data_IF_820653939535
#
_entry.id   IF_820653939535
#
_cell.length_a   1.000
_cell.length_b   1.000
_cell.length_c   1.000
_cell.angle_alpha   90.00
_cell.angle_beta   90.00
_cell.angle_gamma   90.00
#
_symmetry.space_group_name_H-M   'P 1'
#
loop_
_entity.id
_entity.type
_entity.pdbx_description
1 polymer ?
#
# COMPACT_ATOMS: atom_id res chain seq x y z
N UNK A 1 16.20 41.23 -20.44
CA UNK A 1 14.76 41.24 -19.93
C UNK A 1 14.60 40.01 -19.94
N UNK A 2 13.45 38.78 -20.78
CA UNK A 2 13.24 37.43 -20.16
C UNK A 2 14.48 36.78 -19.16
N UNK A 3 16.03 36.72 -19.81
CA UNK A 3 16.78 36.07 -19.60
C UNK A 3 16.92 36.46 -17.75
N UNK A 4 16.55 37.83 -17.28
CA UNK A 4 16.66 38.39 -15.97
C UNK A 4 15.49 38.14 -15.61
N UNK A 5 14.56 37.65 -15.94
CA UNK A 5 12.70 37.57 -15.67
C UNK A 5 13.71 35.63 -14.85
N UNK A 6 14.04 34.91 -15.62
CA UNK A 6 13.85 33.72 -15.88
C UNK A 6 15.21 33.04 -14.29
N UNK A 7 15.88 33.99 -14.47
CA UNK A 7 16.87 34.03 -13.30
C UNK A 7 16.63 34.13 -12.25
N UNK A 8 15.75 35.10 -11.78
CA UNK A 8 14.97 35.46 -10.81
C UNK A 8 14.47 34.74 -10.35
N UNK A 9 13.50 34.17 -11.14
CA UNK A 9 12.50 32.91 -10.61
C UNK A 9 13.59 31.60 -10.41
N UNK A 10 13.96 31.60 -11.26
CA UNK A 10 15.54 29.93 -10.73
C UNK A 10 15.75 30.80 -9.18
N UNK A 11 16.22 31.96 -8.61
CA UNK A 11 16.66 31.87 -7.38
C UNK A 11 15.85 31.90 -6.65
N UNK A 12 14.26 32.35 -6.95
CA UNK A 12 12.99 32.25 -6.01
C UNK A 12 12.83 31.03 -6.02
N UNK A 13 12.78 30.11 -6.74
CA UNK A 13 12.76 28.74 -6.38
C UNK A 13 13.76 28.13 -5.76
N UNK A 14 15.16 28.43 -5.31
CA UNK A 14 16.18 27.72 -5.13
C UNK A 14 16.37 28.37 -3.47
N UNK A 15 15.47 29.50 -2.93
CA UNK A 15 15.65 29.85 -1.95
C UNK A 15 14.29 28.98 -1.42
N UNK A 16 12.78 29.22 -1.88
CA UNK A 16 11.97 28.63 -1.45
C UNK A 16 12.34 27.19 -1.12
N UNK A 17 12.99 26.28 -1.82
CA UNK A 17 13.64 25.01 -1.72
C UNK A 17 14.39 24.99 -0.39
N UNK A 18 14.81 25.49 -0.06
CA UNK A 18 16.23 25.68 0.59
C UNK A 18 15.19 25.98 2.29
N UNK A 19 13.99 26.99 2.42
CA UNK A 19 12.85 27.31 3.12
C UNK A 19 12.36 25.75 3.35
N UNK A 20 11.91 24.96 2.53
CA UNK A 20 10.90 23.42 2.71
C UNK A 20 11.69 22.59 3.48
N UNK A 21 13.23 22.66 2.84
CA UNK A 21 14.14 21.38 4.14
C UNK A 21 14.18 21.95 5.39
N UNK A 22 13.81 22.72 5.90
CA UNK A 22 13.46 23.31 7.31
C UNK A 22 12.46 22.38 7.77
N UNK A 23 11.29 22.30 6.93
CA UNK A 23 10.00 21.53 7.07
C UNK A 23 10.07 19.71 7.31
N UNK A 24 11.18 19.58 6.86
CA UNK A 24 11.52 17.85 6.98
C UNK A 24 11.11 17.10 8.56
N UNK A 25 11.62 18.00 9.32
CA UNK A 25 11.43 17.26 10.54
C UNK A 25 10.42 18.23 11.44
N UNK A 26 9.87 18.93 10.77
CA UNK A 26 8.54 19.71 11.83
C UNK A 26 7.28 18.96 11.99
N UNK A 27 6.70 19.51 12.60
CA UNK A 27 5.60 18.60 12.82
C UNK A 27 4.16 19.13 11.70
N UNK A 28 3.64 18.19 11.16
CA UNK A 28 2.45 18.67 10.47
C UNK A 28 1.15 18.86 11.12
N UNK A 29 0.96 20.30 11.23
CA UNK A 29 0.24 20.89 12.38
C UNK A 29 -0.25 22.33 11.81
N UNK A 30 -1.69 22.31 11.32
CA UNK A 30 -2.23 23.88 11.13
C UNK A 30 -2.00 24.75 12.20
N UNK A 31 -2.64 25.98 11.57
CA UNK A 31 -1.98 27.14 12.60
C UNK A 31 -3.35 27.61 13.89
N UNK A 32 -4.45 26.46 13.90
CA UNK A 32 -5.02 26.26 14.88
C UNK A 32 -5.25 25.38 15.44
N UNK A 33 -4.03 24.26 15.43
CA UNK A 33 -2.88 23.15 16.56
C UNK A 33 -3.54 21.82 16.26
N UNK A 34 -4.56 21.63 14.86
CA UNK A 34 -5.18 19.95 14.01
C UNK A 34 -3.45 19.16 13.68
N UNK A 35 -3.34 18.08 14.03
CA UNK A 35 -2.24 17.13 13.48
C UNK A 35 -2.64 16.56 12.32
N UNK A 36 -1.96 16.23 11.52
CA UNK A 36 -2.00 15.90 9.81
C UNK A 36 -1.13 14.71 9.92
N UNK A 37 -1.68 13.56 9.71
CA UNK A 37 -0.34 12.61 8.70
C UNK A 37 0.24 12.72 7.51
N UNK A 38 1.42 13.38 7.10
CA UNK A 38 1.88 13.39 5.91
C UNK A 38 2.62 12.27 5.34
N UNK A 39 2.41 11.27 4.74
CA UNK A 39 2.70 9.83 4.24
C UNK A 39 2.93 9.80 3.15
N UNK A 40 3.69 8.97 2.81
CA UNK A 40 4.60 8.94 1.58
C UNK A 40 3.46 7.39 0.72
N UNK A 41 3.14 7.97 -0.65
CA UNK A 41 3.21 6.30 -1.22
C UNK A 41 4.13 6.09 -2.04
N UNK A 42 4.39 4.73 -2.10
CA UNK A 42 5.66 4.04 -2.75
C UNK A 42 5.29 2.92 -3.51
N UNK A 43 6.04 2.54 -4.47
CA UNK A 43 5.87 1.86 -5.60
C UNK A 43 6.90 0.51 -5.10
N UNK A 44 8.25 0.62 -4.63
CA UNK A 44 9.17 -0.58 -4.48
C UNK A 44 9.35 -0.18 -2.79
N UNK A 45 10.46 -1.34 -2.22
CA UNK A 45 10.97 -1.11 -1.16
C UNK A 45 12.17 0.06 -1.19
N UNK A 46 12.60 0.92 -2.39
CA UNK A 46 13.74 1.95 -2.79
C UNK A 46 12.96 3.05 -2.42
N UNK A 47 12.24 2.89 -2.43
CA UNK A 47 10.99 4.66 -2.00
C UNK A 47 11.27 5.25 -1.11
N UNK A 48 11.81 3.93 0.23
CA UNK A 48 11.38 4.44 1.14
C UNK A 48 12.72 4.97 1.45
N UNK A 49 13.67 5.48 1.20
CA UNK A 49 14.73 6.47 1.35
C UNK A 49 14.61 7.93 1.12
N UNK A 50 13.89 7.80 -0.55
CA UNK A 50 12.85 9.22 -0.94
C UNK A 50 11.80 9.14 0.61
N UNK A 51 11.29 8.80 0.89
CA UNK A 51 9.77 9.03 1.75
C UNK A 51 10.91 9.09 3.03
N UNK A 52 11.70 8.84 3.46
CA UNK A 52 12.20 10.10 4.78
C UNK A 52 12.90 11.12 4.44
N UNK A 53 13.53 10.73 3.37
CA UNK A 53 14.37 12.22 3.08
C UNK A 53 13.83 13.28 2.84
N UNK A 54 12.08 13.22 2.54
CA UNK A 54 11.15 14.07 2.49
C UNK A 54 10.33 14.09 3.81
N UNK A 55 10.62 13.40 5.05
CA UNK A 55 10.31 13.41 6.35
C UNK A 55 8.97 13.06 6.59
N UNK A 56 8.65 12.16 5.41
CA UNK A 56 7.49 11.45 5.43
C UNK A 56 7.21 10.85 6.73
N UNK A 57 5.51 10.88 7.51
CA UNK A 57 5.53 10.41 8.77
C UNK A 57 5.47 9.00 8.88
N UNK A 58 4.75 8.37 7.47
CA UNK A 58 4.11 6.98 7.60
C UNK A 58 4.29 6.53 5.78
N UNK A 59 3.82 5.52 5.53
CA UNK A 59 4.11 4.92 4.26
C UNK A 59 2.43 4.69 4.22
N UNK A 60 1.49 6.01 3.70
CA UNK A 60 -0.07 5.81 3.88
C UNK A 60 -0.50 4.53 2.53
N UNK A 61 0.74 4.24 1.37
CA UNK A 61 0.20 3.37 0.70
C UNK A 61 1.24 2.65 -0.39
N UNK A 62 1.98 1.01 0.20
CA UNK A 62 2.70 0.40 -1.02
C UNK A 62 1.96 0.19 -1.57
N UNK A 63 1.96 0.14 -2.89
CA UNK A 63 1.77 -0.33 -4.04
C UNK A 63 2.41 -1.74 -4.30
N UNK A 64 1.52 -2.64 -4.39
CA UNK A 64 2.30 -4.05 -4.70
C UNK A 64 2.72 -5.00 -5.74
N UNK A 65 2.38 -3.70 -6.78
CA UNK A 65 2.10 -4.44 -8.13
C UNK A 65 3.54 -5.04 -8.62
N UNK A 66 4.41 -4.09 -8.44
CA UNK A 66 5.57 -4.41 -8.45
C UNK A 66 6.38 -5.48 -8.66
N UNK A 67 5.92 -6.48 -7.12
CA UNK A 67 6.14 -7.58 -7.02
C UNK A 67 6.30 -8.85 -8.45
N UNK A 68 4.90 -8.41 -9.15
CA UNK A 68 4.32 -9.09 -10.24
C UNK A 68 4.69 -8.51 -11.36
N UNK A 69 4.64 -7.48 -11.40
CA UNK A 69 5.08 -6.78 -13.12
C UNK A 69 6.66 -7.02 -13.02
N UNK A 70 7.18 -7.52 -12.18
CA UNK A 70 8.75 -7.60 -12.43
C UNK A 70 9.34 -8.95 -12.34
N UNK A 71 8.49 -9.58 -12.13
CA UNK A 71 8.75 -10.81 -12.05
C UNK A 71 8.14 -11.78 -13.40
N UNK A 72 8.95 -13.03 -13.70
CA UNK A 72 9.05 -13.91 -15.07
C UNK A 72 7.51 -15.04 -14.34
N UNK A 73 7.49 -15.32 -13.22
CA UNK A 73 6.38 -16.12 -12.95
C UNK A 73 5.72 -15.57 -12.00
N UNK A 74 4.72 -15.60 -10.96
CA UNK A 74 3.83 -15.56 -9.49
C UNK A 74 5.76 -15.92 -8.49
N UNK A 75 5.38 -14.61 -7.85
CA UNK A 75 6.11 -14.09 -6.72
C UNK A 75 5.64 -15.02 -5.48
N UNK A 76 6.57 -15.45 -5.13
CA UNK A 76 6.40 -16.62 -4.07
C UNK A 76 6.52 -16.11 -2.88
N UNK A 77 5.78 -16.50 -1.30
CA UNK A 77 6.01 -15.79 -0.18
C UNK A 77 6.85 -15.82 0.45
N UNK A 78 7.96 -15.93 0.11
CA UNK A 78 9.35 -15.40 0.62
C UNK A 78 9.67 -14.54 -0.65
N UNK A 79 9.46 -14.33 -1.69
CA UNK A 79 10.25 -13.30 -2.33
C UNK A 79 9.49 -11.31 -1.93
N UNK A 80 8.28 -12.51 -1.55
CA UNK A 80 7.35 -10.99 -1.45
C UNK A 80 7.32 -10.77 0.25
N UNK A 81 7.21 -11.55 1.03
CA UNK A 81 7.98 -11.72 2.22
C UNK A 81 9.24 -10.61 2.76
N UNK A 82 10.34 -10.54 1.81
CA UNK A 82 11.75 -9.89 1.74
C UNK A 82 11.35 -8.68 1.69
N UNK A 83 10.67 -8.39 -0.05
CA UNK A 83 10.13 -6.81 0.09
C UNK A 83 9.03 -5.89 0.87
N UNK A 84 8.53 -6.83 0.94
CA UNK A 84 7.55 -6.22 3.11
C UNK A 84 8.19 -5.68 3.87
N UNK A 85 9.17 -6.80 4.40
CA UNK A 85 9.74 -6.38 5.41
C UNK A 85 10.99 -5.35 5.46
N UNK A 86 11.76 -4.89 4.27
CA UNK A 86 12.59 -4.19 3.47
C UNK A 86 11.62 -2.54 3.80
N UNK A 87 10.40 -2.69 3.48
CA UNK A 87 9.75 -1.45 3.47
C UNK A 87 9.46 -0.90 4.90
N UNK A 88 9.26 -1.95 5.94
CA UNK A 88 8.41 -1.81 6.86
C UNK A 88 9.41 -1.69 8.05
N UNK A 89 10.86 -2.48 7.76
CA UNK A 89 12.11 -2.03 8.63
C UNK A 89 12.54 -0.49 7.90
N UNK A 90 13.21 -0.52 6.98
CA UNK A 90 13.35 1.08 6.45
C UNK A 90 12.28 1.94 6.67
N UNK A 91 11.37 2.16 7.11
CA UNK A 91 9.99 2.91 7.64
C UNK A 91 10.74 3.13 9.25
N UNK A 92 11.73 2.92 10.22
CA UNK A 92 11.66 2.94 11.21
C UNK A 92 10.81 2.90 12.23
N UNK A 93 9.63 2.14 12.32
CA UNK A 93 9.10 2.06 13.10
C UNK A 93 7.49 2.71 12.62
N UNK A 94 7.54 3.86 11.72
CA UNK A 94 6.30 4.46 11.60
C UNK A 94 5.94 3.62 10.38
N UNK A 95 3.87 3.50 10.65
CA UNK A 95 3.75 2.56 9.94
C UNK A 95 3.50 2.40 7.99
N UNK A 96 3.55 1.60 7.82
CA UNK A 96 3.32 1.70 6.11
C UNK A 96 1.94 0.16 6.02
N UNK A 97 1.07 1.13 5.54
CA UNK A 97 0.10 0.69 4.93
C UNK A 97 0.22 -0.17 3.48
N UNK A 98 0.07 -1.56 3.47
CA UNK A 98 0.27 -2.29 2.12
C UNK A 98 -1.10 -2.87 1.43
N UNK A 99 -0.97 -1.93 -0.09
CA UNK A 99 -2.43 -2.23 -0.60
C UNK A 99 -1.95 -3.80 -1.07
N UNK A 100 -3.46 -4.83 -0.93
CA UNK A 100 -2.91 -5.92 -1.73
C UNK A 100 -2.81 -5.81 -3.46
N UNK A 101 -2.94 -6.81 -3.63
CA UNK A 101 -2.54 -6.97 -5.30
C UNK A 101 -3.40 -6.38 -6.00
N UNK A 102 -3.45 -5.29 -6.78
CA UNK A 102 -4.39 -4.47 -7.77
C UNK A 102 -4.16 -5.05 -9.15
N UNK A 103 -4.11 -6.16 -9.81
CA UNK A 103 -4.18 -6.33 -11.27
C UNK A 103 -4.91 -6.77 -11.48
N UNK A 104 -5.11 -6.39 -13.17
CA UNK A 104 -6.35 -7.06 -13.73
C UNK A 104 -6.44 -5.56 -14.04
N UNK A 105 -7.36 -5.17 -15.37
CA UNK A 105 -7.66 -3.90 -15.65
C UNK A 105 -6.54 -3.76 -17.02
N UNK A 106 -5.82 -3.07 -17.19
CA UNK A 106 -4.66 -2.59 -17.93
C UNK A 106 -3.26 -2.85 -17.53
N UNK A 107 -2.98 -3.92 -17.07
CA UNK A 107 -1.97 -4.32 -16.26
C UNK A 107 -1.68 -5.94 -16.35
N UNK A 108 -1.24 -6.33 -17.71
CA UNK A 108 -1.28 -7.79 -18.08
C UNK A 108 0.05 -8.17 -17.93
N UNK A 109 -0.47 -9.10 -16.99
CA UNK A 109 0.75 -10.36 -16.28
C UNK A 109 1.01 -11.62 -17.76
N UNK A 110 2.31 -11.78 -17.96
CA UNK A 110 1.98 -13.00 -19.48
C UNK A 110 2.15 -14.31 -18.46
N UNK A 111 2.46 -14.64 -17.15
CA UNK A 111 2.28 -16.08 -16.90
C UNK A 111 0.63 -15.87 -16.05
N UNK A 112 0.02 -14.92 -15.80
CA UNK A 112 -1.18 -15.43 -15.35
C UNK A 112 -2.41 -14.60 -16.66
N UNK A 113 -2.56 -15.43 -17.06
CA UNK A 113 -3.23 -15.14 -18.49
C UNK A 113 -4.84 -14.80 -17.43
N UNK A 114 -5.25 -13.67 -17.72
CA UNK A 114 -6.46 -13.49 -17.55
C UNK A 114 -7.63 -13.90 -18.52
N UNK A 115 -9.15 -13.39 -18.77
CA UNK A 115 -10.08 -13.38 -19.67
C UNK A 115 -10.08 -11.69 -20.52
N UNK A 116 -10.04 -11.83 -21.75
CA UNK A 116 -10.02 -10.61 -22.23
C UNK A 116 -11.78 -10.23 -21.77
N UNK A 117 -11.84 -9.06 -21.48
CA UNK A 117 -13.03 -8.11 -21.20
C UNK A 117 -13.03 -7.12 -22.05
N UNK A 118 -14.53 -6.47 -22.25
CA UNK A 118 -14.97 -5.48 -23.24
C UNK A 118 -14.50 -4.09 -22.17
N UNK A 119 -14.44 -4.18 -21.00
CA UNK A 119 -14.46 -3.06 -19.91
C UNK A 119 -13.61 -3.54 -19.03
N UNK A 120 -12.03 -4.15 -19.13
CA UNK A 120 -11.36 -4.57 -17.75
C UNK A 120 -11.25 -3.83 -16.49
N UNK A 121 -11.39 -1.99 -16.55
CA UNK A 121 -11.49 -1.22 -15.23
C UNK A 121 -13.15 -1.64 -14.93
N UNK A 122 -14.15 -2.33 -15.09
CA UNK A 122 -14.88 -2.76 -14.34
C UNK A 122 -15.12 -4.07 -14.35
N UNK A 123 -14.07 -4.90 -14.56
CA UNK A 123 -14.41 -6.40 -14.80
C UNK A 123 -13.66 -7.20 -13.60
N UNK A 124 -12.79 -7.95 -14.08
CA UNK A 124 -11.99 -8.96 -12.87
C UNK A 124 -10.84 -8.89 -12.61
N UNK A 125 -10.84 -8.00 -11.79
CA UNK A 125 -9.34 -7.46 -11.10
C UNK A 125 -9.34 -7.31 -9.48
N UNK A 126 -8.08 -7.19 -9.32
CA UNK A 126 -7.90 -6.66 -7.71
C UNK A 126 -8.38 -7.62 -6.57
N UNK A 127 -9.53 -7.32 -5.74
CA UNK A 127 -9.42 -8.68 -4.96
C UNK A 127 -11.07 -9.26 -5.21
N UNK A 128 -11.34 -8.80 -6.45
CA UNK A 128 -12.50 -10.25 -7.25
C UNK A 128 -11.20 -11.36 -7.71
N UNK A 129 -10.32 -10.97 -8.28
CA UNK A 129 -8.86 -11.92 -8.64
C UNK A 129 -8.96 -12.62 -6.90
N UNK A 130 -8.33 -11.77 -5.91
CA UNK A 130 -7.67 -12.59 -5.26
C UNK A 130 -9.12 -13.39 -4.49
N UNK A 131 -10.58 -13.35 -4.07
CA UNK A 131 -11.07 -14.04 -3.85
C UNK A 131 -11.63 -15.21 -4.38
N UNK A 132 -11.20 -15.32 -5.56
CA UNK A 132 -11.81 -16.18 -6.80
C UNK A 132 -10.55 -17.49 -6.33
N UNK A 133 -9.22 -16.54 -6.86
CA UNK A 133 -7.82 -16.89 -6.44
C UNK A 133 -7.06 -16.87 -5.48
N UNK A 134 -7.58 -17.76 -4.13
CA UNK A 134 -6.84 -17.67 -2.95
C UNK A 134 -5.41 -18.43 -3.21
N UNK A 135 -5.20 -19.03 -3.71
CA UNK A 135 -3.87 -19.38 -3.99
C UNK A 135 -2.61 -18.47 -4.20
N UNK A 136 -3.09 -17.23 -4.92
CA UNK A 136 -2.21 -16.35 -5.15
C UNK A 136 -2.54 -15.12 -3.60
N UNK A 137 -3.32 -14.93 -3.01
CA UNK A 137 -3.39 -14.22 -2.44
C UNK A 137 -3.61 -14.08 -0.91
N UNK A 138 -3.74 -15.95 -0.48
CA UNK A 138 -3.24 -16.60 0.79
C UNK A 138 -1.80 -15.96 0.60
N UNK A 139 -0.78 -16.69 -0.55
CA UNK A 139 0.41 -16.55 -0.71
C UNK A 139 1.12 -14.87 -0.18
N UNK A 140 0.11 -13.62 -0.57
CA UNK A 140 0.67 -12.26 -0.23
C UNK A 140 0.29 -12.02 1.15
N UNK A 141 -0.85 -13.10 1.90
CA UNK A 141 -1.25 -12.65 3.18
C UNK A 141 -0.41 -12.80 4.31
N UNK A 142 -0.08 -14.55 3.51
CA UNK A 142 1.00 -14.87 4.83
C UNK A 142 2.60 -13.86 4.70
N UNK A 143 2.76 -13.49 3.41
CA UNK A 143 3.69 -13.12 3.58
C UNK A 143 3.74 -11.12 3.92
N UNK A 144 2.70 -10.94 4.14
CA UNK A 144 2.32 -9.42 5.27
C UNK A 144 2.41 -9.75 6.55
N UNK A 145 1.69 -11.34 6.59
CA UNK A 145 1.48 -11.04 8.03
C UNK A 145 2.97 -11.86 8.44
N UNK A 146 4.12 -11.69 8.13
CA UNK A 146 5.10 -12.48 8.31
C UNK A 146 6.41 -11.07 8.59
N UNK A 147 5.90 -10.62 7.71
CA UNK A 147 6.70 -8.96 7.55
C UNK A 147 6.32 -8.34 8.82
N UNK A 148 4.66 -8.37 9.40
CA UNK A 148 4.54 -7.55 10.22
C UNK A 148 5.14 -7.48 11.97
N UNK A 149 5.82 -8.83 11.81
CA UNK A 149 6.53 -9.15 13.26
C UNK A 149 8.00 -8.18 13.04
N UNK A 150 8.12 -7.48 12.13
CA UNK A 150 9.82 -6.18 12.00
C UNK A 150 9.13 -4.58 11.79
N UNK A 151 7.98 -4.91 12.32
CA UNK A 151 7.25 -3.27 12.60
C UNK A 151 5.57 -3.06 11.97
N UNK A 152 5.46 -1.52 12.30
CA UNK A 152 4.04 -1.37 12.08
C UNK A 152 3.30 -1.20 10.42
N UNK A 153 2.83 -2.47 10.56
CA UNK A 153 1.92 -3.15 9.02
C UNK A 153 0.47 -3.23 9.11
N UNK A 154 -0.28 -2.07 8.45
CA UNK A 154 -1.48 -2.10 7.83
C UNK A 154 -2.15 -3.09 6.82
N UNK A 155 -3.08 -3.69 6.32
CA UNK A 155 -3.36 -4.07 5.41
C UNK A 155 -4.60 -3.86 4.92
N UNK A 156 -4.56 -3.28 3.60
CA UNK A 156 -5.62 -2.62 2.46
C UNK A 156 -6.06 -3.10 1.68
N UNK A 157 -7.23 -3.68 1.30
CA UNK A 157 -8.07 -4.52 0.31
C UNK A 157 -8.22 -3.02 -0.92
N UNK A 158 -7.80 -3.28 -1.99
CA UNK A 158 -8.60 -2.59 -3.01
C UNK A 158 -9.92 -3.12 -3.50
N UNK A 159 -10.69 -2.41 -4.31
CA UNK A 159 -11.87 -2.50 -5.10
C UNK A 159 -12.87 -3.73 -4.33
N UNK A 160 -13.17 -3.18 -2.85
CA UNK A 160 -13.98 -3.62 -2.20
C UNK A 160 -15.53 -2.61 -2.82
N UNK A 161 -16.52 -3.02 -3.02
CA UNK A 161 -17.66 -2.84 -3.24
C UNK A 161 -18.60 -2.78 -2.27
N UNK A 162 -18.77 -4.14 -1.81
CA UNK A 162 -19.58 -4.93 -0.95
C UNK A 162 -19.47 -4.91 0.40
N UNK A 163 -20.57 -4.62 1.49
CA UNK A 163 -19.73 -5.72 2.87
C UNK A 163 -19.33 -7.02 3.01
N UNK A 164 -19.89 -7.57 2.18
CA UNK A 164 -19.49 -9.08 2.05
C UNK A 164 -18.12 -9.12 1.15
N UNK A 165 -17.68 -8.80 0.34
CA UNK A 165 -15.83 -9.02 -0.04
C UNK A 165 -15.24 -8.59 0.98
N UNK A 166 -15.64 -7.37 1.99
CA UNK A 166 -14.66 -7.37 2.96
C UNK A 166 -13.98 -8.11 4.02
N UNK A 167 -15.68 -8.76 4.28
CA UNK A 167 -15.48 -10.17 5.63
C UNK A 167 -14.71 -11.19 4.98
N UNK A 168 -15.26 -11.45 3.61
CA UNK A 168 -14.51 -12.90 3.01
C UNK A 168 -13.19 -12.72 2.87
N UNK A 169 -12.58 -10.98 2.39
CA UNK A 169 -11.26 -11.17 2.24
C UNK A 169 -10.66 -11.37 4.00
N UNK A 170 -11.27 -10.76 4.85
CA UNK A 170 -11.30 -10.73 6.13
C UNK A 170 -10.94 -12.11 6.98
N UNK A 171 -11.83 -12.70 6.52
CA UNK A 171 -12.00 -14.29 7.51
C UNK A 171 -10.72 -14.92 6.53
N UNK A 172 -10.37 -14.87 5.31
CA UNK A 172 -8.94 -15.40 4.67
C UNK A 172 -7.87 -14.59 5.67
N UNK A 173 -7.86 -13.65 5.95
CA UNK A 173 -6.60 -13.07 6.52
C UNK A 173 -6.48 -13.81 8.38
N UNK A 174 -7.71 -13.90 8.87
CA UNK A 174 -8.08 -14.33 9.91
C UNK A 174 -7.42 -15.93 10.09
N UNK A 175 -7.62 -16.57 8.52
CA UNK A 175 -7.46 -17.76 8.94
C UNK A 175 -5.84 -18.02 8.59
N UNK A 176 -5.02 -17.73 8.08
CA UNK A 176 -3.81 -17.28 7.62
C UNK A 176 -2.99 -16.80 8.73
N UNK A 177 -3.40 -15.63 9.65
CA UNK A 177 -2.74 -15.06 10.71
C UNK A 177 -2.86 -16.74 11.76
N UNK A 178 -4.10 -17.21 12.15
CA UNK A 178 -4.48 -18.36 12.91
C UNK A 178 -3.11 -19.24 12.48
N UNK A 179 -3.23 -19.56 11.49
CA UNK A 179 -2.59 -20.84 10.86
C UNK A 179 -0.95 -20.50 10.90
N UNK A 180 -0.41 -19.45 10.51
CA UNK A 180 1.14 -19.10 10.90
C UNK A 180 1.51 -19.18 12.26
N UNK A 181 0.36 -18.75 13.22
CA UNK A 181 0.57 -18.78 14.62
C UNK A 181 0.96 -20.13 15.88
N UNK A 182 -0.50 -21.24 14.82
CA UNK A 182 -0.22 -22.41 15.37
C UNK A 182 1.38 -23.05 14.59
N UNK A 183 1.37 -22.90 13.81
CA UNK A 183 2.64 -22.80 13.14
C UNK A 183 4.31 -22.35 14.24
N UNK A 184 3.74 -21.83 14.50
CA UNK A 184 5.38 -21.05 15.51
C UNK A 184 5.72 -19.70 15.25
N UNK A 185 5.52 -19.55 13.67
CA UNK A 185 5.79 -18.16 13.23
C UNK A 185 5.38 -16.41 13.67
N UNK A 186 6.45 -16.11 13.91
CA UNK A 186 5.96 -14.49 14.47
C UNK A 186 4.86 -13.64 13.57
N UNK A 187 3.93 -13.48 14.37
CA UNK A 187 3.14 -12.33 13.58
C UNK A 187 3.03 -11.34 14.29
N UNK A 188 2.42 -9.75 14.14
CA UNK A 188 1.94 -8.86 15.22
C UNK A 188 0.94 -9.29 15.58
N UNK A 189 0.72 -8.71 16.53
CA UNK A 189 -0.78 -9.03 17.04
C UNK A 189 -1.77 -7.75 16.56
N UNK A 190 -0.99 -6.57 16.75
CA UNK A 190 -1.86 -5.15 15.95
C UNK A 190 -1.25 -5.37 14.60
N UNK A 191 -2.10 -5.65 14.12
CA UNK A 191 -2.27 -5.25 12.31
C UNK A 191 -3.47 -4.66 11.97
N UNK A 192 -3.61 -3.37 11.55
CA UNK A 192 -5.07 -2.84 11.15
C UNK A 192 -5.04 -3.60 9.88
N UNK A 193 -6.41 -3.77 9.67
CA UNK A 193 -6.75 -4.35 8.18
C UNK A 193 -8.13 -3.39 7.92
N UNK A 194 -7.70 -2.87 7.02
CA UNK A 194 -8.59 -1.80 6.12
C UNK A 194 -9.23 -1.99 4.69
N UNK A 195 -9.83 -1.10 4.31
CA UNK A 195 -9.92 -0.94 2.55
C UNK A 195 -10.03 0.53 2.16
N UNK A 196 -9.71 0.15 0.32
CA UNK A 196 -9.36 1.46 -0.33
C UNK A 196 -10.99 1.94 -0.84
N UNK A 197 -11.33 3.43 -0.34
CA UNK A 197 -12.93 3.77 -0.86
C UNK A 197 -12.25 4.36 -2.00
N UNK A 198 -12.37 3.70 -3.21
CA UNK A 198 -12.16 3.77 -4.38
C UNK A 198 -13.62 3.05 -5.33
N UNK A 199 -14.64 2.93 -4.53
CA UNK A 199 -15.97 1.70 -5.58
C UNK A 199 -16.82 2.85 -4.97
N UNK A 200 -17.76 3.45 -5.69
CA UNK A 200 -19.30 4.67 -5.38
C UNK A 200 -19.95 3.66 -4.76
N UNK A 201 -20.14 2.77 -4.64
CA UNK A 201 -21.06 1.77 -3.83
C UNK A 201 -20.37 1.50 -2.60
N UNK A 202 -19.36 1.66 -2.40
CA UNK A 202 -18.39 1.46 -0.88
C UNK A 202 -19.13 2.47 -0.11
N UNK A 203 -18.54 3.92 -0.87
CA UNK A 203 -19.40 4.96 -0.57
C UNK A 203 -20.82 5.29 -0.06
N UNK A 204 -21.58 4.65 -0.81
CA UNK A 204 -23.02 4.36 -0.40
C UNK A 204 -23.27 3.62 0.96
N UNK A 205 -22.58 2.95 1.04
CA UNK A 205 -22.83 2.01 2.50
C UNK A 205 -21.70 2.23 3.36
N UNK A 206 -20.61 3.20 3.57
CA UNK A 206 -19.68 3.75 4.66
C UNK A 206 -19.79 3.40 5.85
N UNK A 207 -20.61 3.70 6.69
CA UNK A 207 -21.85 3.36 7.91
C UNK A 207 -21.66 2.10 8.00
N UNK A 208 -21.71 1.15 7.59
CA UNK A 208 -21.93 -0.22 7.39
C UNK A 208 -20.52 -0.99 7.74
N UNK A 209 -19.21 -0.34 6.45
CA UNK A 209 -17.92 -0.72 5.85
C UNK A 209 -17.01 -0.24 7.59
N UNK A 210 -17.63 1.11 8.41
CA UNK A 210 -16.62 1.43 9.35
C UNK A 210 -17.03 0.82 10.54
N UNK A 211 -18.28 -0.19 10.75
CA UNK A 211 -18.29 -1.32 11.72
C UNK A 211 -17.45 -2.85 11.62
#
# INVERSE_FOLDING_TARGET
EELDDYKARAKAFADQKAEWKLLKDAKSVTADGKEVKLAANIGTPKDVEGANDNGAEAVGLFRSEFLYMDASELPSEEDQFKAYKAAVEGMNGKQVVVRTMDIGGDKELPYLPLPEEQNPFLGYRAIRISLDRQDIFRTQLRALLRASHYGSLAIMFPMIATVQEFKDAKAIFEEEKAKLVADGVPVSDDIEVGMMMEVPAAAMVADKLAK
#
